data_IF_601592693694
#
_entry.id   IF_601592693694
#
_cell.length_a   1.000
_cell.length_b   1.000
_cell.length_c   1.000
_cell.angle_alpha   90.00
_cell.angle_beta   90.00
_cell.angle_gamma   90.00
#
_symmetry.space_group_name_H-M   'P 1'
#
loop_
_entity.id
_entity.type
_entity.pdbx_description
1 polymer ?
#
# COMPACT_ATOMS: atom_id res chain seq x y z
N UNK A 1 -1.30 4.67 19.38
CA UNK A 1 -1.89 3.15 19.24
C UNK A 1 -2.86 3.00 18.55
N UNK A 2 -2.79 2.49 17.41
CA UNK A 2 -4.02 2.17 16.60
C UNK A 2 -5.22 1.67 17.33
N UNK A 3 -5.92 1.83 17.86
CA UNK A 3 -7.60 1.33 18.64
C UNK A 3 -7.78 0.22 18.37
N UNK A 4 -8.05 -0.65 17.02
CA UNK A 4 -8.17 -1.83 16.53
C UNK A 4 -7.25 -2.62 16.59
N UNK A 5 -5.90 -3.03 17.18
CA UNK A 5 -5.04 -4.19 16.91
C UNK A 5 -5.66 -5.41 17.50
N UNK A 6 -6.34 -5.27 18.90
CA UNK A 6 -7.37 -6.60 19.61
C UNK A 6 -8.57 -6.37 18.92
N UNK A 7 -8.54 -5.74 17.79
CA UNK A 7 -10.47 -6.18 17.52
C UNK A 7 -10.59 -7.68 17.03
N UNK A 8 -11.54 -7.79 17.11
CA UNK A 8 -12.13 -9.83 17.12
C UNK A 8 -12.43 -9.49 15.24
N UNK A 9 -12.11 -9.14 15.10
CA UNK A 9 -12.02 -8.99 13.63
C UNK A 9 -10.70 -9.51 12.64
N UNK A 10 -9.51 -9.03 13.81
CA UNK A 10 -8.40 -9.79 13.67
C UNK A 10 -7.65 -11.03 13.94
N UNK A 11 -8.39 -11.51 15.03
CA UNK A 11 -8.11 -12.27 15.98
C UNK A 11 -7.87 -13.82 15.11
N UNK A 12 -8.71 -13.51 14.09
CA UNK A 12 -8.63 -15.07 12.93
C UNK A 12 -7.15 -14.63 12.04
N UNK A 13 -6.37 -13.91 12.05
CA UNK A 13 -5.33 -13.64 11.28
C UNK A 13 -4.12 -14.66 11.94
N UNK A 14 -3.43 -15.52 10.65
CA UNK A 14 -2.54 -15.73 10.49
C UNK A 14 -1.02 -15.03 11.07
N UNK A 15 -1.30 -13.75 10.40
CA UNK A 15 -0.27 -12.83 11.11
C UNK A 15 0.72 -12.59 12.63
N UNK A 16 1.73 -13.08 12.66
CA UNK A 16 2.40 -12.72 14.13
C UNK A 16 2.13 -14.00 14.82
N UNK A 17 1.55 -15.09 14.18
CA UNK A 17 1.70 -16.72 14.67
C UNK A 17 2.83 -17.58 13.77
N UNK A 18 2.95 -18.42 14.22
CA UNK A 18 4.10 -19.56 13.44
C UNK A 18 2.68 -20.60 12.60
N UNK A 19 2.82 -20.87 11.75
CA UNK A 19 1.88 -21.14 10.83
C UNK A 19 3.20 -22.11 9.50
N UNK A 20 2.07 -23.36 9.26
CA UNK A 20 2.96 -24.81 8.30
C UNK A 20 3.02 -23.74 7.14
N UNK A 21 3.86 -23.93 6.49
CA UNK A 21 3.84 -24.05 4.78
C UNK A 21 3.42 -25.23 4.08
N UNK A 22 2.64 -24.44 3.36
CA UNK A 22 1.32 -25.43 2.32
C UNK A 22 1.94 -24.94 1.30
N UNK A 23 2.56 -26.02 0.34
CA UNK A 23 2.53 -25.96 -1.10
C UNK A 23 1.42 -26.38 -2.44
N UNK A 24 0.46 -26.87 -1.73
CA UNK A 24 -0.65 -26.95 -2.67
C UNK A 24 -1.98 -26.31 -2.23
N UNK A 25 -2.24 -25.73 -3.56
CA UNK A 25 -3.46 -24.37 -3.67
C UNK A 25 -4.52 -24.98 -2.78
N UNK A 26 -4.69 -23.60 -2.12
CA UNK A 26 -5.11 -23.35 -1.06
C UNK A 26 -6.11 -22.34 -0.59
N UNK A 27 -6.93 -21.92 -1.14
CA UNK A 27 -7.67 -20.52 -1.39
C UNK A 27 -8.21 -20.14 0.03
N UNK A 28 -8.22 -20.97 0.80
CA UNK A 28 -8.80 -20.73 2.25
C UNK A 28 -7.76 -19.98 3.02
N UNK A 29 -6.71 -20.13 2.71
CA UNK A 29 -5.28 -19.07 3.38
C UNK A 29 -5.45 -17.68 3.34
N UNK A 30 -6.28 -17.08 2.04
CA UNK A 30 -6.13 -15.71 2.15
C UNK A 30 -7.11 -14.90 3.44
N UNK A 31 -6.94 -13.94 3.67
CA UNK A 31 -7.52 -13.27 4.90
C UNK A 31 -7.81 -11.92 4.30
N UNK A 32 -9.25 -11.33 4.93
CA UNK A 32 -9.56 -10.20 4.42
C UNK A 32 -9.56 -9.42 5.85
N UNK A 33 -8.95 -8.28 5.56
CA UNK A 33 -9.16 -6.88 6.92
C UNK A 33 -10.16 -6.38 6.70
N UNK A 34 -11.31 -5.78 7.29
CA UNK A 34 -12.16 -4.83 6.84
C UNK A 34 -11.66 -3.72 6.64
N UNK A 35 -11.83 -2.40 5.73
CA UNK A 35 -11.73 -1.17 5.63
C UNK A 35 -11.76 -0.06 6.31
N UNK A 36 -12.85 -0.56 7.08
CA UNK A 36 -14.12 0.05 8.01
C UNK A 36 -13.37 0.49 9.08
N UNK A 37 -12.46 -0.78 9.63
CA UNK A 37 -11.86 -0.86 11.00
C UNK A 37 -11.06 0.46 10.63
N UNK A 38 -10.36 1.28 10.21
CA UNK A 38 -9.50 2.18 10.07
C UNK A 38 -10.58 3.41 9.35
N UNK A 39 -11.05 3.59 8.68
CA UNK A 39 -11.91 4.45 8.10
C UNK A 39 -13.31 4.87 9.12
N UNK A 40 -13.64 4.45 9.57
CA UNK A 40 -14.82 4.40 10.13
C UNK A 40 -14.22 5.88 11.92
N UNK A 41 -13.24 5.55 12.52
CA UNK A 41 -12.31 6.29 13.42
C UNK A 41 -12.03 7.70 12.67
N UNK A 42 -11.46 7.68 11.36
CA UNK A 42 -11.11 8.79 10.26
C UNK A 42 -12.95 9.78 9.80
N UNK A 43 -13.85 9.01 9.93
CA UNK A 43 -14.85 9.62 9.30
C UNK A 43 -15.58 9.25 8.04
N UNK A 44 -14.74 8.42 7.37
CA UNK A 44 -15.07 7.98 6.03
C UNK A 44 -15.63 7.30 6.00
N UNK A 45 -16.88 7.05 4.93
CA UNK A 45 -17.84 5.96 4.77
C UNK A 45 -17.52 5.83 3.35
N UNK A 46 -17.94 4.25 3.25
CA UNK A 46 -17.73 3.77 1.82
C UNK A 46 -18.75 4.40 0.98
N UNK A 47 -19.59 4.65 1.06
CA UNK A 47 -20.38 5.75 0.23
C UNK A 47 -20.41 6.85 -0.23
N UNK A 48 -19.28 7.55 0.39
CA UNK A 48 -18.64 8.49 0.29
C UNK A 48 -17.40 9.32 0.58
N UNK A 49 -16.56 8.28 -0.26
CA UNK A 49 -15.30 8.35 -0.20
C UNK A 49 -14.54 9.59 -0.90
N UNK A 50 -13.66 10.22 -0.31
CA UNK A 50 -13.45 11.71 -0.61
C UNK A 50 -12.24 11.27 -1.82
N UNK A 51 -11.68 9.75 -2.25
CA UNK A 51 -10.53 9.51 -3.17
C UNK A 51 -10.87 8.19 -3.91
N UNK A 52 -10.48 8.00 -5.16
CA UNK A 52 -10.32 6.66 -5.67
C UNK A 52 -9.24 6.46 -5.75
N UNK A 53 -9.00 5.23 -6.11
CA UNK A 53 -7.48 4.61 -6.04
C UNK A 53 -7.80 3.07 -6.14
N UNK A 54 -6.00 2.67 -5.63
CA UNK A 54 -5.58 0.85 -5.87
C UNK A 54 -5.08 0.81 -4.91
N UNK A 55 -4.75 -0.04 -4.31
CA UNK A 55 -3.47 -0.98 -3.98
C UNK A 55 -3.09 -1.77 -4.68
N UNK A 56 -1.51 -1.04 -5.24
CA UNK A 56 -0.62 -2.21 -6.28
C UNK A 56 0.07 -3.10 -5.70
N UNK A 57 0.12 -4.01 -6.26
CA UNK A 57 0.75 -4.88 -5.28
C UNK A 57 1.85 -5.84 -6.48
N UNK A 58 3.21 -6.27 -6.03
CA UNK A 58 4.06 -6.56 -7.24
C UNK A 58 4.56 -7.93 -6.27
N UNK A 59 4.26 -8.94 -6.94
CA UNK A 59 4.75 -10.49 -6.32
C UNK A 59 5.55 -11.21 -7.38
N UNK A 60 7.24 -11.45 -6.26
CA UNK A 60 8.32 -11.42 -7.16
C UNK A 60 8.40 -12.88 -7.15
N UNK A 61 7.84 -13.44 -6.82
CA UNK A 61 8.55 -15.11 -6.40
C UNK A 61 6.86 -16.12 -6.87
N UNK A 62 6.89 -15.98 -7.55
CA UNK A 62 4.88 -16.36 -8.13
C UNK A 62 5.64 -17.40 -8.89
N UNK A 63 5.08 -18.68 -8.23
CA UNK A 63 5.60 -20.19 -8.88
C UNK A 63 4.79 -21.26 -8.81
N UNK A 64 4.46 -22.02 -9.91
CA UNK A 64 3.64 -22.97 -9.83
C UNK A 64 4.25 -23.95 -10.91
N UNK A 65 3.61 -25.12 -11.12
CA UNK A 65 4.12 -26.31 -12.10
C UNK A 65 2.53 -26.23 -13.20
N UNK A 66 3.39 -26.57 -14.70
CA UNK A 66 2.44 -26.41 -15.78
C UNK A 66 1.77 -28.15 -15.90
N UNK A 67 1.41 -28.28 -16.87
CA UNK A 67 0.23 -29.60 -16.77
C UNK A 67 1.39 -30.55 -16.56
N UNK A 68 2.69 -30.81 -17.16
CA UNK A 68 3.70 -31.75 -17.04
C UNK A 68 5.03 -31.66 -16.02
N UNK A 69 4.33 -30.88 -15.06
CA UNK A 69 4.89 -30.94 -13.79
C UNK A 69 6.17 -30.09 -13.96
N UNK A 70 6.49 -29.35 -14.58
CA UNK A 70 7.62 -28.70 -15.08
C UNK A 70 7.29 -27.15 -14.20
N UNK A 71 8.30 -26.90 -13.26
CA UNK A 71 7.85 -25.61 -12.74
C UNK A 71 8.37 -24.21 -13.38
N UNK A 72 7.10 -23.15 -13.28
CA UNK A 72 7.18 -21.80 -14.08
C UNK A 72 7.07 -20.90 -12.83
N UNK A 73 7.84 -19.94 -13.44
CA UNK A 73 7.89 -19.04 -12.66
C UNK A 73 7.63 -17.56 -13.22
N UNK A 74 6.90 -16.92 -12.64
CA UNK A 74 6.81 -15.02 -13.04
C UNK A 74 6.40 -14.63 -12.11
N UNK A 75 6.74 -13.26 -12.93
CA UNK A 75 6.37 -11.83 -11.84
C UNK A 75 4.95 -11.59 -12.41
N UNK A 76 4.14 -10.72 -10.94
CA UNK A 76 2.50 -10.47 -10.46
C UNK A 76 2.88 -9.53 -10.25
N UNK A 77 1.54 -8.81 -11.14
CA UNK A 77 1.34 -7.53 -10.52
C UNK A 77 -0.45 -7.76 -10.51
N UNK A 78 -0.91 -6.82 -9.39
CA UNK A 78 -1.85 -6.89 -8.46
C UNK A 78 -2.72 -5.67 -8.20
N UNK A 79 -3.82 -5.26 -8.63
CA UNK A 79 -4.34 -4.13 -8.42
C UNK A 79 -5.86 -4.62 -7.92
N UNK A 80 -5.68 -3.51 -6.52
CA UNK A 80 -7.33 -3.98 -5.20
C UNK A 80 -7.49 -2.97 -5.16
N UNK A 81 -8.76 -2.51 -6.07
CA UNK A 81 -9.56 -1.24 -6.22
C UNK A 81 -10.00 -0.98 -4.78
N UNK A 82 -10.19 0.80 -4.40
CA UNK A 82 -9.93 1.59 -2.96
C UNK A 82 -11.56 0.87 -2.74
N UNK A 83 -12.98 1.02 -3.36
CA UNK A 83 -13.88 0.52 -3.03
C UNK A 83 -14.53 -0.89 -2.21
N UNK A 84 -13.06 -1.85 -2.13
CA UNK A 84 -13.23 -3.29 -1.52
C UNK A 84 -13.39 -3.16 -0.55
N UNK A 85 -14.42 -3.81 0.38
CA UNK A 85 -15.25 -4.04 1.34
C UNK A 85 -14.20 -4.48 2.83
N UNK A 86 -12.93 -5.59 2.17
CA UNK A 86 -11.49 -5.65 2.75
C UNK A 86 -10.22 -5.50 2.00
N UNK A 87 -9.46 -5.17 2.53
CA UNK A 87 -8.00 -5.54 2.30
C UNK A 87 -7.65 -6.61 2.50
N UNK A 88 -6.37 -6.77 1.87
CA UNK A 88 -6.05 -8.39 2.10
C UNK A 88 -4.74 -8.60 2.48
N UNK A 89 -4.78 -9.24 3.60
CA UNK A 89 -3.73 -9.41 4.77
C UNK A 89 -2.53 -9.87 3.94
N UNK A 90 -1.33 -9.19 4.27
CA UNK A 90 -0.15 -9.47 3.56
C UNK A 90 0.88 -10.73 3.65
N UNK A 91 1.01 -11.26 5.00
CA UNK A 91 1.46 -12.87 5.17
C UNK A 91 0.49 -13.93 4.43
N UNK A 92 -0.74 -13.78 4.74
CA UNK A 92 -1.87 -14.41 4.42
C UNK A 92 -1.69 -14.73 2.88
N UNK A 93 -1.70 -13.60 2.26
CA UNK A 93 -1.11 -13.64 0.61
C UNK A 93 -0.17 -14.35 0.20
N UNK A 94 1.19 -14.12 1.10
CA UNK A 94 2.39 -15.31 0.79
C UNK A 94 2.24 -16.27 0.74
N UNK A 95 1.16 -16.83 2.23
CA UNK A 95 0.84 -18.00 2.22
C UNK A 95 0.53 -18.77 0.97
N UNK A 96 -0.78 -17.85 0.61
CA UNK A 96 -1.65 -18.49 -0.16
C UNK A 96 -0.57 -18.54 -1.78
N UNK A 97 0.11 -17.47 -1.90
CA UNK A 97 1.09 -17.92 -3.02
C UNK A 97 2.29 -18.91 -3.38
N UNK A 98 2.17 -19.65 -2.00
CA UNK A 98 3.09 -20.25 -1.75
C UNK A 98 2.17 -21.91 -1.61
N UNK A 99 1.14 -21.78 -1.75
CA UNK A 99 0.20 -22.98 -1.92
C UNK A 99 0.15 -23.52 -3.57
N UNK A 100 0.92 -22.37 -4.47
CA UNK A 100 0.93 -22.96 -5.85
C UNK A 100 2.03 -23.15 -6.36
N UNK A 101 2.80 -23.34 -5.65
CA UNK A 101 4.53 -24.12 -5.90
C UNK A 101 4.46 -25.59 -6.50
N UNK A 102 3.81 -26.61 -5.95
CA UNK A 102 3.45 -27.74 -5.74
C UNK A 102 2.11 -28.50 -6.86
N UNK A 103 1.47 -26.92 -7.09
CA UNK A 103 0.25 -27.51 -7.88
C UNK A 103 0.28 -26.58 -9.38
N UNK A 104 -0.04 -28.03 -10.32
CA UNK A 104 -0.63 -27.84 -11.68
C UNK A 104 -1.64 -27.41 -12.31
N UNK A 105 -1.36 -26.40 -13.03
CA UNK A 105 -2.18 -25.52 -13.43
C UNK A 105 -1.47 -25.75 -15.40
N UNK A 106 -2.78 -25.96 -16.39
CA UNK A 106 -3.04 -26.09 -17.30
C UNK A 106 -2.13 -24.96 -18.38
N UNK A 107 -2.11 -23.83 -18.15
CA UNK A 107 -1.66 -22.47 -18.84
C UNK A 107 -1.42 -21.31 -17.83
N UNK A 108 -0.96 -20.28 -18.07
CA UNK A 108 -0.47 -19.35 -17.61
C UNK A 108 -2.04 -18.40 -17.23
N UNK A 109 -2.54 -18.23 -18.05
CA UNK A 109 -4.13 -17.40 -18.04
C UNK A 109 -4.75 -18.34 -16.96
N UNK A 110 -5.06 -19.52 -16.66
CA UNK A 110 -5.85 -20.47 -15.53
C UNK A 110 -5.13 -19.90 -14.42
N UNK A 111 -4.32 -19.58 -13.55
CA UNK A 111 -3.11 -19.12 -12.93
C UNK A 111 -3.99 -17.99 -13.12
N UNK A 112 -3.88 -16.70 -13.67
CA UNK A 112 -3.94 -15.27 -13.65
C UNK A 112 -5.47 -15.44 -13.04
N UNK A 113 -6.56 -16.28 -13.71
CA UNK A 113 -7.89 -16.18 -13.13
C UNK A 113 -8.57 -16.78 -12.11
N UNK A 114 -7.42 -17.73 -11.48
CA UNK A 114 -7.58 -18.10 -10.28
C UNK A 114 -7.29 -17.40 -9.56
N UNK A 115 -5.92 -16.57 -9.53
CA UNK A 115 -5.54 -15.37 -8.31
C UNK A 115 -6.54 -14.16 -8.40
N UNK A 116 -7.19 -13.73 -9.69
CA UNK A 116 -8.53 -12.74 -9.48
C UNK A 116 -9.42 -13.69 -9.22
N UNK A 117 -9.75 -14.85 -9.54
CA UNK A 117 -11.47 -14.89 -8.85
C UNK A 117 -10.97 -15.56 -6.82
N UNK A 118 -10.14 -15.73 -6.54
CA UNK A 118 -9.87 -16.15 -5.50
C UNK A 118 -9.34 -14.58 -4.05
N UNK A 119 -8.60 -13.30 -5.02
CA UNK A 119 -8.49 -12.46 -4.58
C UNK A 119 -9.68 -11.51 -4.32
N UNK A 120 -10.53 -11.48 -5.09
CA UNK A 120 -12.01 -10.62 -5.82
C UNK A 120 -12.35 -10.76 -4.76
N UNK A 121 -12.83 -12.31 -4.45
CA UNK A 121 -13.80 -13.54 -3.44
C UNK A 121 -13.13 -12.90 -2.02
N UNK A 122 -11.26 -12.81 -1.62
CA UNK A 122 -11.55 -12.42 -0.13
C UNK A 122 -11.72 -11.00 -0.18
N UNK A 123 -11.50 -9.75 -0.70
CA UNK A 123 -11.23 -8.73 -0.88
C UNK A 123 -13.01 -7.74 -0.85
N UNK A 124 -13.61 -8.78 -1.37
CA UNK A 124 -14.97 -8.08 -1.73
C UNK A 124 -14.99 -7.37 -2.83
N UNK A 125 -14.66 -7.25 -3.70
CA UNK A 125 -14.45 -6.15 -4.53
C UNK A 125 -13.38 -6.53 -6.21
N UNK A 126 -13.03 -5.29 -6.58
CA UNK A 126 -12.62 -5.69 -7.92
C UNK A 126 -11.17 -5.76 -7.50
N UNK A 127 -10.52 -6.90 -8.65
CA UNK A 127 -9.25 -7.24 -8.63
C UNK A 127 -8.67 -7.09 -10.27
N UNK A 128 -7.54 -6.64 -10.24
CA UNK A 128 -7.34 -7.02 -11.54
C UNK A 128 -5.66 -7.38 -11.20
N UNK A 129 -5.35 -8.91 -12.29
CA UNK A 129 -4.36 -9.23 -12.26
C UNK A 129 -3.74 -9.47 -13.59
N UNK A 130 -2.18 -9.00 -13.49
CA UNK A 130 -1.27 -9.56 -14.76
C UNK A 130 -0.39 -10.06 -14.34
N UNK A 131 0.43 -11.41 -15.26
CA UNK A 131 1.41 -11.59 -15.16
C UNK A 131 2.58 -11.62 -15.97
N UNK A 132 3.65 -11.86 -15.66
CA UNK A 132 4.65 -11.28 -17.08
C UNK A 132 5.54 -12.29 -16.72
N UNK A 133 6.42 -13.03 -18.24
CA UNK A 133 7.69 -13.82 -18.15
C UNK A 133 8.68 -12.92 -17.55
N UNK A 134 9.91 -13.23 -16.86
CA UNK A 134 10.89 -12.39 -16.78
C UNK A 134 11.71 -12.05 -18.12
N UNK A 135 11.48 -12.21 -19.09
CA UNK A 135 12.29 -11.70 -20.25
C UNK A 135 11.24 -10.14 -20.61
N UNK A 136 10.07 -10.67 -20.08
CA UNK A 136 9.24 -8.78 -20.80
C UNK A 136 9.62 -8.05 -19.90
N UNK A 137 10.02 -7.99 -18.92
CA UNK A 137 10.29 -7.17 -17.41
C UNK A 137 12.32 -6.83 -17.97
N UNK A 138 12.86 -7.37 -18.77
CA UNK A 138 14.33 -7.47 -18.41
C UNK A 138 14.49 -5.71 -19.18
N UNK A 139 15.17 -4.84 -18.61
CA UNK A 139 15.94 -3.76 -18.90
C UNK A 139 14.61 -2.55 -18.89
N UNK A 140 13.85 -3.13 -17.69
CA UNK A 140 13.18 -2.16 -16.99
C UNK A 140 13.59 -1.26 -15.73
N UNK A 141 13.20 -0.03 -16.40
CA UNK A 141 14.45 0.94 -15.04
C UNK A 141 14.02 0.95 -13.92
N UNK A 142 14.98 0.74 -13.01
CA UNK A 142 14.93 0.96 -11.54
C UNK A 142 14.79 3.24 -11.67
N UNK A 143 13.73 3.42 -11.28
CA UNK A 143 13.64 5.27 -11.44
C UNK A 143 13.36 6.11 -9.58
N UNK A 144 12.74 6.86 -10.29
CA UNK A 144 12.33 7.45 -8.64
C UNK A 144 11.24 8.34 -8.99
N UNK A 145 10.91 8.78 -7.94
CA UNK A 145 10.04 9.24 -7.79
C UNK A 145 9.38 10.97 -8.21
N UNK A 146 9.07 11.23 -8.88
CA UNK A 146 9.17 12.69 -9.65
C UNK A 146 8.83 13.60 -8.63
N UNK A 147 9.43 14.75 -8.60
CA UNK A 147 9.21 16.21 -7.57
C UNK A 147 9.86 16.63 -6.92
N UNK A 148 9.83 17.61 -5.93
CA UNK A 148 11.00 18.03 -5.18
C UNK A 148 10.78 17.46 -3.92
N UNK A 149 11.80 16.85 -4.10
CA UNK A 149 12.42 15.93 -2.35
C UNK A 149 12.62 16.88 -1.24
N UNK A 150 11.64 16.77 0.03
CA UNK A 150 11.99 17.11 1.30
C UNK A 150 12.50 17.12 2.23
N UNK A 151 13.28 16.16 2.00
CA UNK A 151 13.95 15.54 2.67
C UNK A 151 15.68 16.29 3.64
N UNK A 152 15.66 17.06 2.55
CA UNK A 152 16.93 17.89 3.03
C UNK A 152 16.53 19.41 3.81
N UNK A 153 15.96 19.04 4.95
CA UNK A 153 15.55 20.18 5.68
C UNK A 153 16.34 20.36 7.51
N UNK A 154 16.91 21.23 7.43
CA UNK A 154 18.01 21.69 8.08
C UNK A 154 16.99 21.69 10.04
N UNK A 155 16.61 21.04 10.10
CA UNK A 155 14.90 20.57 11.24
C UNK A 155 15.55 19.76 12.28
N UNK A 156 15.78 20.56 13.90
CA UNK A 156 15.91 18.74 14.50
C UNK A 156 14.17 18.24 15.29
N UNK A 157 14.34 17.10 15.40
CA UNK A 157 13.57 16.43 15.61
C UNK A 157 13.24 15.42 16.70
N UNK A 158 12.46 15.78 17.78
CA UNK A 158 12.49 15.10 19.03
C UNK A 158 11.22 14.43 19.46
N UNK A 159 10.61 14.25 18.41
CA UNK A 159 9.14 13.67 18.76
C UNK A 159 8.73 12.43 17.58
N UNK A 160 8.48 11.65 18.01
CA UNK A 160 8.50 10.41 16.93
C UNK A 160 6.93 10.05 17.14
N UNK A 161 5.89 10.09 18.08
CA UNK A 161 4.72 9.80 18.11
C UNK A 161 3.76 10.70 17.14
N UNK A 162 2.80 9.48 16.79
CA UNK A 162 2.17 10.59 15.58
C UNK A 162 1.17 11.47 15.96
N UNK A 163 1.09 12.01 15.42
CA UNK A 163 0.62 13.67 15.13
C UNK A 163 -0.04 14.56 14.68
N UNK A 164 -1.04 14.90 14.13
CA UNK A 164 -1.82 16.00 13.08
C UNK A 164 -1.47 17.38 13.16
N UNK A 165 -1.15 17.53 14.82
CA UNK A 165 -0.82 19.16 15.22
C UNK A 165 0.58 19.62 14.34
N UNK A 166 1.28 19.22 13.41
CA UNK A 166 1.79 19.40 12.77
C UNK A 166 1.47 20.15 11.47
N UNK A 167 0.23 19.87 11.31
CA UNK A 167 -0.40 20.11 9.38
C UNK A 167 -1.23 21.22 10.39
N UNK A 168 -1.42 21.92 11.39
CA UNK A 168 -1.99 23.36 12.17
C UNK A 168 -1.29 23.72 11.44
N UNK A 169 -2.14 25.18 10.43
CA UNK A 169 -1.45 26.28 9.88
C UNK A 169 -0.58 25.95 8.58
N UNK A 170 -0.39 24.64 8.46
CA UNK A 170 0.80 24.31 7.16
C UNK A 170 0.29 25.22 6.23
N UNK A 171 -0.47 25.70 5.89
CA UNK A 171 -1.03 26.72 4.72
C UNK A 171 -1.61 27.55 4.90
N UNK A 172 -1.04 28.89 5.95
CA UNK A 172 -0.97 29.86 6.49
C UNK A 172 -0.62 31.02 5.83
N UNK A 173 0.17 30.88 4.17
CA UNK A 173 0.04 31.62 3.26
C UNK A 173 -0.65 31.68 2.45
N UNK A 174 -0.92 32.54 1.52
CA UNK A 174 -2.11 33.21 0.39
C UNK A 174 -1.80 32.29 -1.05
N UNK A 175 -0.68 32.38 -1.19
CA UNK A 175 0.50 31.55 -2.66
C UNK A 175 -0.01 30.10 -2.78
N UNK A 176 -0.80 29.78 -4.11
CA UNK A 176 -1.25 29.21 -4.72
C UNK A 176 -0.29 28.38 -5.54
N UNK A 177 0.00 27.36 -5.76
CA UNK A 177 0.99 26.48 -6.06
C UNK A 177 0.07 24.93 -6.71
N UNK A 178 0.75 24.69 -7.74
CA UNK A 178 0.22 23.17 -8.18
C UNK A 178 1.86 22.47 -8.54
N UNK A 179 1.80 21.59 -7.18
CA UNK A 179 3.96 20.93 -7.49
C UNK A 179 3.53 19.33 -6.70
N UNK A 180 4.36 18.67 -6.72
CA UNK A 180 4.82 17.91 -6.59
C UNK A 180 5.92 17.31 -5.13
N UNK A 181 5.31 17.16 -3.91
CA UNK A 181 6.31 16.73 -2.92
C UNK A 181 6.79 15.41 -2.98
N UNK A 182 8.10 15.24 -2.39
CA UNK A 182 8.83 13.73 -2.29
C UNK A 182 9.55 13.51 -0.94
N UNK A 183 9.10 12.15 -0.22
CA UNK A 183 9.70 12.06 0.72
C UNK A 183 10.35 10.29 1.01
N UNK A 184 11.59 10.40 0.97
CA UNK A 184 12.03 8.78 1.60
C UNK A 184 11.80 8.57 3.12
N UNK A 185 11.16 9.10 3.75
CA UNK A 185 11.20 9.41 5.31
C UNK A 185 10.13 8.37 5.65
N UNK A 186 9.18 8.01 5.54
CA UNK A 186 8.24 7.62 5.46
C UNK A 186 8.11 6.47 6.15
N UNK A 187 8.70 5.85 7.41
CA UNK A 187 8.58 4.92 8.18
C UNK A 187 7.03 4.51 9.09
N UNK A 188 6.02 3.39 9.00
CA UNK A 188 5.75 3.45 10.27
C UNK A 188 5.98 1.60 10.41
N UNK A 189 4.86 0.83 11.30
CA UNK A 189 5.27 -0.21 11.61
C UNK A 189 3.67 -0.72 11.37
N UNK A 190 4.46 -2.38 11.01
CA UNK A 190 3.11 -3.44 10.99
C UNK A 190 2.08 -3.10 12.05
N UNK A 191 0.87 -3.09 11.83
CA UNK A 191 -0.01 -2.97 12.77
C UNK A 191 -0.04 -4.38 13.89
N UNK A 192 0.04 -5.64 13.69
CA UNK A 192 0.09 -6.57 14.24
C UNK A 192 1.90 -7.15 14.64
N UNK A 193 2.21 -6.97 13.84
CA UNK A 193 3.77 -7.29 14.33
C UNK A 193 5.23 -6.82 14.84
N UNK A 194 4.42 -5.52 14.53
CA UNK A 194 5.33 -3.80 15.05
C UNK A 194 6.64 -4.08 13.76
N UNK A 195 6.93 -4.88 12.93
CA UNK A 195 8.17 -4.62 12.04
C UNK A 195 8.14 -3.38 11.45
N UNK A 196 9.31 -2.64 11.06
CA UNK A 196 8.87 -1.52 10.33
C UNK A 196 8.60 -1.83 9.14
N UNK A 197 7.43 -0.66 8.41
CA UNK A 197 7.32 -0.58 7.26
C UNK A 197 7.97 0.30 6.37
N UNK A 198 9.27 0.40 5.99
CA UNK A 198 9.62 1.53 4.75
C UNK A 198 9.54 1.86 3.85
N UNK A 199 8.78 3.14 3.24
CA UNK A 199 8.22 3.69 2.06
C UNK A 199 8.78 4.83 1.43
N UNK A 200 8.64 5.23 0.56
CA UNK A 200 8.75 6.82 -0.04
C UNK A 200 7.19 6.43 -0.81
N UNK A 201 7.14 8.20 -0.20
CA UNK A 201 5.88 9.07 -0.87
C UNK A 201 6.12 10.13 -1.62
N UNK A 202 4.90 10.34 -2.34
CA UNK A 202 4.64 11.51 -3.48
C UNK A 202 3.44 11.81 -3.42
N UNK A 203 3.11 13.40 -3.40
CA UNK A 203 2.17 14.06 -2.84
C UNK A 203 2.28 15.39 -3.83
N UNK A 204 0.87 14.89 -4.61
CA UNK A 204 0.70 15.66 -5.84
C UNK A 204 -0.42 16.59 -5.43
N UNK A 205 -0.13 18.27 -5.57
CA UNK A 205 -1.38 18.67 -4.69
C UNK A 205 -1.53 19.72 -6.08
N UNK A 206 -2.88 20.35 -6.02
CA UNK A 206 -3.28 21.91 -6.41
C UNK A 206 -3.85 22.15 -5.10
N UNK A 207 -3.22 23.62 -4.53
CA UNK A 207 -3.93 24.63 -3.55
C UNK A 207 -3.12 25.63 -2.94
N UNK A 208 -3.13 26.30 -1.38
CA UNK A 208 -2.48 27.02 -1.30
C UNK A 208 -1.01 26.10 -0.83
N UNK A 209 0.26 26.49 -1.14
CA UNK A 209 1.38 26.15 -0.67
C UNK A 209 1.75 25.45 1.15
N UNK A 210 1.90 24.35 0.90
CA UNK A 210 2.32 23.67 2.20
C UNK A 210 3.41 24.32 2.52
N UNK A 211 3.33 24.43 3.77
CA UNK A 211 4.70 24.40 4.53
C UNK A 211 5.64 23.09 4.41
N UNK A 212 7.21 23.10 3.68
CA UNK A 212 7.61 21.90 3.77
C UNK A 212 8.15 21.06 5.17
N UNK A 213 8.73 22.17 6.04
CA UNK A 213 9.12 21.62 7.61
C UNK A 213 7.65 20.76 7.96
N UNK A 214 7.01 21.51 7.99
CA UNK A 214 5.03 21.12 9.08
C UNK A 214 5.48 19.73 8.31
N UNK A 215 5.03 19.59 6.72
CA UNK A 215 5.00 18.22 6.06
C UNK A 215 6.12 17.35 6.42
N UNK A 216 7.21 17.90 6.42
CA UNK A 216 8.41 16.52 6.95
C UNK A 216 8.04 15.72 8.36
N UNK A 217 7.63 17.11 9.37
CA UNK A 217 7.82 16.75 10.59
C UNK A 217 6.28 15.70 11.01
N UNK A 218 5.44 15.74 10.06
CA UNK A 218 4.14 15.21 10.24
C UNK A 218 4.28 13.66 9.94
N UNK A 219 4.94 13.77 8.61
CA UNK A 219 5.32 12.17 7.89
C UNK A 219 6.52 11.93 8.71
N UNK A 220 7.40 13.10 9.55
CA UNK A 220 8.13 11.53 10.44
C UNK A 220 7.46 10.91 11.44
N UNK A 221 6.30 12.00 11.94
CA UNK A 221 5.81 11.19 13.06
C UNK A 221 5.05 9.87 13.06
N UNK A 222 5.16 9.56 11.88
CA UNK A 222 4.38 8.00 11.66
C UNK A 222 5.23 6.98 12.01
N UNK A 223 6.69 7.49 12.73
CA UNK A 223 8.45 6.10 13.17
C UNK A 223 7.62 5.31 13.86
N UNK A 224 7.13 5.66 14.89
CA UNK A 224 6.47 4.79 15.69
C UNK A 224 4.75 4.37 15.35
N UNK A 225 4.26 4.52 14.91
CA UNK A 225 2.52 4.49 14.14
C UNK A 225 2.62 2.76 13.42
N UNK A 226 1.50 2.18 14.41
CA UNK A 226 1.15 0.67 14.30
C UNK A 226 0.22 0.88 12.90
N UNK A 227 -0.09 0.69 11.41
CA UNK A 227 -0.82 0.63 10.73
C UNK A 227 -0.45 -0.10 9.29
N UNK A 228 -1.67 -0.29 8.66
CA UNK A 228 -1.07 -1.29 6.98
C UNK A 228 -1.38 -0.17 6.19
N UNK A 229 0.00 -0.34 5.20
CA UNK A 229 0.02 0.66 4.31
C UNK A 229 -1.06 1.28 3.24
N UNK A 230 -2.05 0.78 2.96
CA UNK A 230 -3.29 1.19 2.67
C UNK A 230 -4.01 2.16 3.72
N UNK A 231 -3.74 1.54 5.06
CA UNK A 231 -4.46 2.29 6.00
C UNK A 231 -3.50 4.24 6.41
N UNK A 232 -2.32 3.82 6.02
CA UNK A 232 -1.57 4.98 6.11
C UNK A 232 -1.37 5.87 4.70
N UNK A 233 -1.84 5.47 3.77
CA UNK A 233 -1.84 6.36 3.00
C UNK A 233 -3.24 7.07 2.95
N UNK A 234 -4.46 6.38 3.32
CA UNK A 234 -5.69 7.00 3.76
C UNK A 234 -5.15 7.94 4.37
N UNK A 235 -5.20 7.91 5.58
CA UNK A 235 -5.00 8.57 6.79
C UNK A 235 -4.06 10.06 6.08
N UNK A 236 -2.96 9.89 5.37
CA UNK A 236 -2.34 11.00 5.28
C UNK A 236 -3.44 11.57 4.44
N UNK A 237 -3.51 10.94 3.18
CA UNK A 237 -4.30 11.62 2.58
C UNK A 237 -5.78 12.63 3.03
N UNK A 238 -6.47 11.94 4.02
CA UNK A 238 -7.92 12.35 4.38
C UNK A 238 -7.00 13.96 5.86
N UNK A 239 -5.87 13.41 6.44
CA UNK A 239 -5.35 14.69 7.10
C UNK A 239 -4.58 15.60 6.44
N UNK A 240 -4.00 15.53 5.15
CA UNK A 240 -3.93 16.53 4.12
C UNK A 240 -4.89 17.59 3.47
N UNK A 241 -5.97 16.88 3.23
CA UNK A 241 -7.36 17.29 2.71
C UNK A 241 -8.31 17.88 4.04
N UNK A 242 -8.13 17.75 5.04
CA UNK A 242 -8.58 18.23 6.16
C UNK A 242 -7.53 19.72 6.69
N UNK A 243 -6.76 19.33 6.69
CA UNK A 243 -5.93 20.75 7.11
C UNK A 243 -5.32 21.64 6.22
N UNK A 244 -4.93 21.40 5.07
CA UNK A 244 -4.67 21.99 3.90
C UNK A 244 -5.46 21.87 2.58
N UNK A 245 -6.62 21.56 2.91
CA UNK A 245 -7.72 22.00 2.19
C UNK A 245 -7.41 22.26 0.58
N UNK A 246 -6.49 21.53 -0.01
CA UNK A 246 -6.71 21.67 -1.59
C UNK A 246 -7.55 21.00 -2.49
N UNK A 247 -7.38 22.12 -3.52
CA UNK A 247 -8.44 21.76 -4.72
C UNK A 247 -8.30 20.23 -5.17
N UNK A 248 -6.95 20.06 -5.27
CA UNK A 248 -6.52 18.43 -5.89
C UNK A 248 -5.40 18.03 -5.13
N UNK A 249 -5.70 16.59 -4.56
CA UNK A 249 -4.64 15.93 -4.23
C UNK A 249 -4.41 14.34 -5.13
N UNK A 250 -3.14 13.82 -4.88
CA UNK A 250 -2.99 13.03 -4.70
C UNK A 250 -1.85 12.50 -4.25
N UNK A 251 -1.91 11.23 -2.99
CA UNK A 251 -0.85 10.80 -2.42
C UNK A 251 -0.65 9.20 -2.71
N UNK A 252 0.76 9.00 -2.75
CA UNK A 252 1.04 7.66 -3.53
C UNK A 252 2.29 6.87 -2.80
N UNK A 253 2.28 5.91 -2.05
CA UNK A 253 3.46 5.89 -1.44
C UNK A 253 3.48 4.09 -2.42
N UNK A 254 5.07 3.83 -2.18
CA UNK A 254 5.97 2.62 -2.58
C UNK A 254 6.64 1.75 -1.37
N UNK A 255 6.53 1.17 -0.57
CA UNK A 255 7.11 0.62 0.35
C UNK A 255 7.71 -0.45 0.11
N UNK A 256 9.15 -0.80 0.69
CA UNK A 256 9.85 -1.89 0.62
C UNK A 256 9.36 -3.27 0.45
N UNK A 257 9.78 -4.20 -0.12
CA UNK A 257 9.23 -5.44 -0.12
C UNK A 257 9.43 -6.21 1.45
N UNK A 258 8.13 -7.09 1.73
CA UNK A 258 7.82 -7.85 2.74
C UNK A 258 7.81 -9.34 2.69
N UNK A 259 8.93 -9.99 2.61
CA UNK A 259 9.08 -11.32 1.77
C UNK A 259 9.37 -11.37 0.34
N UNK A 260 8.20 -11.94 -0.69
CA UNK A 260 8.17 -11.82 -1.87
C UNK A 260 7.35 -10.67 -2.55
N UNK A 261 6.74 -10.39 -1.87
CA UNK A 261 5.65 -9.06 -2.46
C UNK A 261 5.76 -7.32 -1.64
N UNK A 262 5.82 -6.71 -2.40
CA UNK A 262 5.38 -5.33 -1.91
C UNK A 262 3.79 -4.49 -2.51
N UNK A 263 3.56 -3.50 -1.68
CA UNK A 263 2.60 -3.03 -1.84
C UNK A 263 2.72 -1.39 -1.88
N UNK A 264 1.62 -1.09 -2.60
CA UNK A 264 2.12 0.65 -3.03
C UNK A 264 0.38 1.25 -3.04
N UNK A 265 0.21 1.41 -2.58
CA UNK A 265 -1.21 1.93 -2.49
C UNK A 265 -0.84 3.94 -3.01
N UNK A 266 -1.76 3.91 -3.55
CA UNK A 266 -2.31 5.41 -4.33
C UNK A 266 -3.95 5.85 -3.76
N UNK A 267 -3.87 7.24 -3.55
CA UNK A 267 -5.51 7.56 -3.50
C UNK A 267 -5.19 9.15 -4.23
N UNK A 268 -6.35 9.78 -4.75
CA UNK A 268 -6.49 10.69 -5.43
C UNK A 268 -7.85 11.23 -5.96
N UNK A 269 -8.17 12.89 -5.85
CA UNK A 269 -9.49 13.36 -6.00
C UNK A 269 -9.49 13.85 -7.06
N UNK A 270 -8.31 13.59 -8.09
CA UNK A 270 -7.91 14.30 -9.28
C UNK A 270 -7.63 13.24 -10.47
N UNK A 271 -7.22 13.62 -11.92
CA UNK A 271 -6.86 12.33 -12.71
C UNK A 271 -5.78 12.38 -12.15
N UNK A 272 -5.15 11.40 -11.51
CA UNK A 272 -3.54 10.52 -11.37
C UNK A 272 -3.42 9.52 -11.82
N UNK A 273 -2.27 9.29 -12.33
CA UNK A 273 -2.15 7.77 -13.20
C UNK A 273 -0.79 7.53 -12.40
N UNK A 274 -0.64 6.92 -11.32
CA UNK A 274 0.46 5.95 -10.56
C UNK A 274 1.73 5.74 -11.45
N UNK A 275 2.66 6.36 -11.31
CA UNK A 275 3.91 5.44 -12.11
C UNK A 275 4.11 3.91 -11.29
N UNK A 276 3.95 3.15 -12.04
CA UNK A 276 4.35 1.66 -11.29
C UNK A 276 6.30 1.35 -11.84
N UNK A 277 7.09 2.18 -11.69
CA UNK A 277 8.23 2.07 -12.14
C UNK A 277 9.03 1.76 -10.57
N UNK A 278 9.61 0.81 -10.44
CA UNK A 278 9.95 0.40 -9.09
C UNK A 278 11.11 0.81 -8.57
N UNK A 279 11.18 1.14 -7.12
CA UNK A 279 12.26 2.21 -6.80
C UNK A 279 13.37 1.65 -6.31
N UNK A 280 14.67 2.50 -5.62
CA UNK A 280 15.77 1.69 -5.51
C UNK A 280 15.57 0.95 -4.08
N UNK A 281 15.10 1.04 -3.41
CA UNK A 281 15.08 0.12 -2.15
C UNK A 281 13.95 -1.22 -2.43
N UNK A 282 13.37 -1.14 -3.79
CA UNK A 282 12.38 -2.24 -3.49
C UNK A 282 12.44 -3.51 -3.92
#
# INVERSE_FOLDING_TARGET
MSSYANHQALAGLTLGKSTDYRDTYDASLLQGVPRSLNRDPLGLKADNLPFHGTDIWTLYELSWLNAKGLPQVAVGHVELDYTSVNLIESKSFKLYLNSFNQTRFNNWDEVRQTLERDLSTCAQGKVSVALYRLDELEGQPIGHFNGTCIDDQDITIDNYEFTTDYLENATSGEKVVEETLVSHLLKSNCLITHQPDWGSIQIQYRGRQIDREKLLRYLVSFRHHNEFHEQCVERIFNDLLRFCQPEKLSVYARYTRRGDLDINPWRSNSDFVPSTTRLVRQ
#
